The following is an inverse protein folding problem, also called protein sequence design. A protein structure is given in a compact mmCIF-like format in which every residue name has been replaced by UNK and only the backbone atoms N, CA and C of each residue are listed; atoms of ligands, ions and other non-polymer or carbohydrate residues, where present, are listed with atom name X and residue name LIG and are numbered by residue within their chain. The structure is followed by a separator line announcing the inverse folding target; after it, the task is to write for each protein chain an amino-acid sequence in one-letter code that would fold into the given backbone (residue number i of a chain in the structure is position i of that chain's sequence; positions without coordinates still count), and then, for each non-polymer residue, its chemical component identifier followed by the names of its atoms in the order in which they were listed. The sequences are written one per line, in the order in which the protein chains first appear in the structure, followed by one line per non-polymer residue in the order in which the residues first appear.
data_IF_352673379341
#
_entry.id   IF_352673379341
#
_cell.length_a   1.000
_cell.length_b   1.000
_cell.length_c   1.000
_cell.angle_alpha   90.00
_cell.angle_beta   90.00
_cell.angle_gamma   90.00
#
_symmetry.space_group_name_H-M   'P 1'
#
loop_
_entity.id
_entity.type
_entity.pdbx_description
1 polymer ?
#
# COMPACT_ATOMS: atom_id res chain seq x y z
N UNK A 1 11.61 10.94 -32.60
CA UNK A 1 12.85 11.12 -32.39
C UNK A 1 13.29 9.51 -31.75
N UNK A 2 14.13 9.79 -32.33
CA UNK A 2 14.19 7.99 -32.13
C UNK A 2 15.41 7.50 -30.63
N UNK A 3 15.02 7.05 -29.81
CA UNK A 3 15.69 6.85 -28.60
C UNK A 3 17.10 5.34 -28.30
N UNK A 4 17.05 5.19 -29.57
CA UNK A 4 18.47 4.55 -29.75
C UNK A 4 19.41 5.16 -30.32
N UNK A 5 19.71 6.42 -29.74
CA UNK A 5 20.69 7.02 -30.48
C UNK A 5 21.81 7.62 -29.16
N UNK A 6 21.35 7.16 -27.90
CA UNK A 6 22.40 6.84 -26.81
C UNK A 6 22.18 5.53 -25.86
N UNK A 7 23.49 4.85 -25.97
CA UNK A 7 23.23 3.62 -25.58
C UNK A 7 23.02 3.53 -24.00
N UNK A 8 22.20 4.12 -23.41
CA UNK A 8 21.85 3.98 -22.04
C UNK A 8 20.59 2.97 -22.25
N UNK A 9 20.56 2.19 -20.95
CA UNK A 9 19.78 0.81 -21.17
C UNK A 9 18.67 1.14 -20.45
N UNK A 10 17.99 2.27 -21.03
CA UNK A 10 16.71 2.85 -20.39
C UNK A 10 15.80 2.04 -20.09
N UNK A 11 15.18 0.77 -21.07
CA UNK A 11 14.57 -0.28 -20.37
C UNK A 11 14.66 -1.06 -18.99
N UNK A 12 16.05 -1.04 -19.00
CA UNK A 12 16.98 -1.92 -17.55
C UNK A 12 16.58 -0.96 -16.36
N UNK A 13 16.84 -0.04 -17.01
CA UNK A 13 16.54 1.34 -15.82
C UNK A 13 15.33 1.09 -14.85
N UNK A 14 13.93 1.15 -16.36
CA UNK A 14 13.08 0.68 -15.55
C UNK A 14 12.71 -0.44 -14.96
N UNK A 15 13.18 -1.39 -15.75
CA UNK A 15 12.97 -2.84 -15.12
C UNK A 15 13.41 -2.56 -13.27
N UNK A 16 14.67 -1.74 -13.11
CA UNK A 16 15.69 -2.00 -11.90
C UNK A 16 14.01 -1.08 -10.95
N UNK A 17 13.74 0.00 -11.30
CA UNK A 17 13.21 0.82 -10.86
C UNK A 17 11.78 -0.57 -10.10
N UNK A 18 11.30 -1.39 -11.27
CA UNK A 18 10.02 -1.82 -11.03
C UNK A 18 10.41 -2.80 -9.98
N UNK A 19 11.42 -3.35 -9.95
CA UNK A 19 11.65 -4.30 -8.78
C UNK A 19 12.31 -3.34 -7.33
N UNK A 20 12.73 -2.94 -7.39
CA UNK A 20 12.99 -1.97 -5.90
C UNK A 20 11.92 -1.47 -5.78
N UNK A 21 11.00 -0.80 -6.36
CA UNK A 21 9.76 -0.03 -5.99
C UNK A 21 9.05 -1.21 -5.48
N UNK A 22 8.71 -2.60 -6.20
CA UNK A 22 8.17 -4.14 -5.53
C UNK A 22 8.60 -4.61 -4.14
N UNK A 23 9.75 -4.31 -3.81
CA UNK A 23 10.34 -4.85 -2.91
C UNK A 23 10.36 -3.86 -2.06
N UNK A 24 10.62 -2.84 -1.83
CA UNK A 24 10.07 -1.28 -0.99
C UNK A 24 8.90 -1.35 -0.58
N UNK A 25 7.88 -1.46 -1.23
CA UNK A 25 6.14 -1.74 -0.47
C UNK A 25 6.17 -3.11 -0.26
N UNK A 26 6.86 -4.08 -0.51
CA UNK A 26 5.92 -5.55 -0.29
C UNK A 26 6.65 -5.59 1.07
N UNK A 27 8.15 -5.29 1.39
CA UNK A 27 8.58 -5.45 2.38
C UNK A 27 8.34 -4.66 3.99
N UNK A 28 7.18 -3.60 3.45
CA UNK A 28 6.72 -2.63 4.78
C UNK A 28 5.17 -3.37 4.84
N UNK A 29 4.63 -4.71 4.59
CA UNK A 29 3.60 -5.51 4.99
C UNK A 29 4.09 -6.25 5.95
N UNK A 30 5.32 -6.91 6.21
CA UNK A 30 5.83 -7.83 6.93
C UNK A 30 6.01 -7.61 8.67
N UNK A 31 6.44 -6.04 8.82
CA UNK A 31 6.59 -6.17 10.45
C UNK A 31 5.50 -6.47 10.91
N UNK A 32 3.80 -6.01 10.58
CA UNK A 32 2.47 -5.71 11.21
C UNK A 32 2.22 -7.95 11.44
N UNK A 33 2.76 -8.58 10.20
CA UNK A 33 2.57 -10.23 10.05
C UNK A 33 3.62 -10.65 11.16
N UNK A 34 4.79 -10.19 11.52
CA UNK A 34 5.52 -10.74 12.50
C UNK A 34 5.29 -10.28 13.48
N UNK A 35 4.72 -9.11 14.24
CA UNK A 35 3.86 -9.02 14.79
C UNK A 35 3.07 -9.71 15.42
N UNK A 36 1.69 -10.17 14.62
CA UNK A 36 0.62 -10.32 14.88
C UNK A 36 1.19 -12.31 15.47
N UNK A 37 2.13 -12.91 14.54
CA UNK A 37 2.83 -14.14 15.14
C UNK A 37 3.42 -14.38 16.43
N UNK A 38 4.44 -12.72 16.23
CA UNK A 38 5.27 -12.57 17.89
C UNK A 38 4.08 -12.62 19.06
N UNK A 39 3.33 -12.17 19.16
CA UNK A 39 1.92 -11.73 20.11
C UNK A 39 1.07 -12.68 20.38
N UNK A 40 0.94 -13.62 19.00
CA UNK A 40 -0.21 -13.86 19.13
C UNK A 40 -1.96 -13.47 19.32
N UNK A 41 -1.89 -11.97 19.43
CA UNK A 41 -2.85 -11.43 19.00
C UNK A 41 -2.60 -10.23 18.24
N UNK A 42 -3.77 -10.02 18.32
CA UNK A 42 -3.96 -8.89 17.09
C UNK A 42 -5.16 -7.48 17.85
N UNK A 43 -4.52 -7.34 19.37
CA UNK A 43 -5.48 -6.27 19.82
C UNK A 43 -4.53 -4.81 19.79
N UNK A 44 -5.22 -4.29 19.09
CA UNK A 44 -4.43 -2.87 18.76
C UNK A 44 -5.14 -2.53 17.14
N UNK A 45 -5.31 -3.50 16.21
CA UNK A 45 -5.36 -3.31 14.58
C UNK A 45 -6.80 -3.25 14.49
N UNK A 46 -6.67 -2.50 13.39
CA UNK A 46 -7.91 -1.88 13.09
C UNK A 46 -8.76 -2.85 12.25
N UNK A 47 -9.67 -3.42 12.44
CA UNK A 47 -10.94 -4.59 11.88
C UNK A 47 -10.76 -3.93 10.30
N UNK A 48 -11.41 -2.78 10.36
CA UNK A 48 -11.61 -1.92 9.36
C UNK A 48 -10.70 -2.04 8.07
N UNK A 49 -9.14 -1.37 8.67
CA UNK A 49 -8.16 -1.23 8.21
C UNK A 49 -7.53 -2.38 6.94
N UNK A 50 -8.01 -3.41 7.59
CA UNK A 50 -7.33 -4.84 6.98
C UNK A 50 -8.57 -5.30 6.24
N UNK A 51 -10.01 -5.26 6.01
CA UNK A 51 -11.60 -5.54 5.50
C UNK A 51 -11.00 -4.54 4.11
N UNK A 52 -10.46 -3.16 4.17
CA UNK A 52 -10.43 -2.22 3.42
C UNK A 52 -9.24 -2.51 2.55
N UNK A 53 -8.18 -3.20 3.48
CA UNK A 53 -6.81 -3.79 2.46
C UNK A 53 -7.21 -4.58 1.38
N UNK A 54 -7.92 -5.68 2.17
CA UNK A 54 -8.38 -6.74 1.38
C UNK A 54 -9.12 -6.53 -0.10
N UNK A 55 -9.89 -5.88 0.58
CA UNK A 55 -11.00 -4.83 -0.81
C UNK A 55 -10.36 -4.23 -1.89
N UNK A 56 -9.33 -3.70 -1.37
CA UNK A 56 -8.38 -2.09 -2.24
C UNK A 56 -7.64 -3.43 -3.26
N UNK A 57 -6.82 -4.49 -2.55
CA UNK A 57 -5.92 -4.99 -3.34
C UNK A 57 -6.20 -5.98 -4.01
N UNK A 58 -7.50 -6.46 -4.00
CA UNK A 58 -8.41 -7.18 -5.05
C UNK A 58 -8.74 -6.37 -5.95
N UNK A 59 -9.09 -5.36 -5.83
CA UNK A 59 -9.80 -4.24 -6.64
C UNK A 59 -8.39 -3.65 -8.02
N UNK A 60 -7.26 -3.75 -6.92
CA UNK A 60 -6.03 -2.95 -7.61
C UNK A 60 -5.54 -4.65 -8.33
N UNK A 61 -5.52 -5.69 -7.65
CA UNK A 61 -5.07 -6.95 -8.50
C UNK A 61 -5.81 -7.23 -9.87
N UNK A 62 -7.32 -7.39 -9.58
CA UNK A 62 -7.91 -7.52 -10.80
C UNK A 62 -7.54 -6.03 -12.24
N UNK A 63 -7.12 -5.73 -11.67
CA UNK A 63 -6.84 -4.43 -12.51
C UNK A 63 -5.36 -4.69 -13.49
N UNK A 64 -5.02 -5.03 -12.85
CA UNK A 64 -3.11 -4.77 -13.19
C UNK A 64 -3.17 -6.63 -14.07
N UNK A 65 -3.71 -7.37 -13.41
CA UNK A 65 -3.92 -8.62 -14.32
C UNK A 65 -4.38 -8.63 -15.50
N UNK A 66 -5.94 -8.18 -15.25
CA UNK A 66 -6.66 -7.65 -16.48
C UNK A 66 -5.67 -7.16 -17.72
N UNK A 67 -5.42 -5.83 -17.34
CA UNK A 67 -4.65 -4.98 -18.12
C UNK A 67 -3.40 -5.69 -18.89
N UNK A 68 -2.57 -6.84 -18.12
CA UNK A 68 -1.02 -7.29 -18.10
C UNK A 68 -1.84 -8.33 -19.68
N UNK A 69 -2.53 -9.28 -18.68
CA UNK A 69 -2.63 -10.68 -19.42
C UNK A 69 -3.98 -10.45 -20.58
N UNK A 70 -5.12 -9.67 -20.70
CA UNK A 70 -6.19 -9.96 -21.03
C UNK A 70 -6.03 -8.76 -22.53
N UNK A 71 -5.86 -9.38 -24.00
CA UNK A 71 -6.00 -9.19 -25.35
C UNK A 71 -7.05 -8.36 -25.11
N UNK A 72 -8.56 -8.27 -24.95
CA UNK A 72 -9.35 -7.52 -25.12
C UNK A 72 -9.46 -6.52 -24.24
N UNK A 73 -8.90 -6.37 -23.32
CA UNK A 73 -8.59 -5.59 -22.49
C UNK A 73 -7.41 -4.29 -22.71
N UNK A 74 -6.35 -4.76 -23.28
CA UNK A 74 -5.35 -4.13 -24.39
C UNK A 74 -6.15 -3.54 -25.56
N UNK A 75 -6.57 -3.98 -26.21
CA UNK A 75 -7.28 -3.68 -27.46
C UNK A 75 -8.31 -2.50 -27.30
N UNK A 76 -9.29 -2.78 -26.30
CA UNK A 76 -10.43 -1.77 -25.32
C UNK A 76 -9.47 -0.22 -25.16
N UNK A 77 -8.59 -0.47 -24.09
CA UNK A 77 -7.15 0.24 -23.61
C UNK A 77 -6.79 1.35 -24.91
N UNK A 78 -6.29 0.62 -26.34
CA UNK A 78 -5.88 0.93 -27.42
C UNK A 78 -6.77 1.60 -28.37
N UNK A 79 -7.99 1.45 -28.38
CA UNK A 79 -9.21 2.48 -29.26
C UNK A 79 -9.09 3.57 -28.46
N UNK A 80 -8.77 3.97 -27.25
CA UNK A 80 -9.20 4.62 -26.29
C UNK A 80 -7.97 5.85 -25.98
N UNK A 81 -6.62 5.26 -26.54
CA UNK A 81 -5.38 5.88 -26.25
C UNK A 81 -4.41 6.11 -27.94
N UNK A 82 -5.04 6.01 -28.76
CA UNK A 82 -4.80 6.54 -30.06
C UNK A 82 -3.80 5.26 -30.55
N UNK A 83 -4.29 4.27 -30.20
CA UNK A 83 -3.30 2.51 -30.56
C UNK A 83 -2.40 2.49 -29.48
N UNK A 84 -2.12 3.49 -28.48
CA UNK A 84 -0.98 3.08 -27.92
C UNK A 84 -1.20 1.87 -26.47
N UNK A 85 -0.23 1.16 -26.69
CA UNK A 85 -0.15 0.95 -25.26
C UNK A 85 0.04 1.07 -23.71
N UNK A 86 -0.73 0.07 -22.96
CA UNK A 86 -0.82 0.52 -21.81
C UNK A 86 0.41 0.28 -21.14
N UNK A 87 0.97 1.01 -20.29
CA UNK A 87 2.32 1.45 -19.28
C UNK A 87 2.20 0.01 -17.57
N UNK A 88 1.55 -0.71 -17.68
CA UNK A 88 1.18 -1.75 -16.91
C UNK A 88 2.62 -2.65 -17.24
N UNK A 89 3.16 -2.92 -16.26
CA UNK A 89 4.29 -3.88 -16.04
C UNK A 89 4.05 -5.08 -15.11
N UNK A 90 4.65 -5.81 -15.26
CA UNK A 90 5.05 -7.49 -14.77
C UNK A 90 5.05 -7.08 -13.29
N UNK A 91 6.04 -6.45 -12.83
CA UNK A 91 6.56 -6.15 -11.36
C UNK A 91 5.08 -5.22 -10.68
N UNK A 92 3.95 -4.61 -11.30
CA UNK A 92 2.87 -4.21 -11.18
C UNK A 92 1.83 -5.11 -10.87
N UNK A 93 1.98 -6.31 -11.75
CA UNK A 93 1.10 -7.24 -11.07
C UNK A 93 1.69 -8.36 -9.99
N UNK A 94 2.64 -8.44 -9.83
CA UNK A 94 3.51 -9.05 -8.30
C UNK A 94 3.39 -8.25 -7.37
N UNK A 95 3.61 -6.73 -7.64
CA UNK A 95 3.25 -6.39 -6.51
C UNK A 95 1.94 -6.04 -5.83
N UNK A 96 0.66 -6.30 -6.71
CA UNK A 96 -0.79 -6.58 -6.49
C UNK A 96 -1.06 -7.63 -5.95
N UNK A 97 -0.75 -8.83 -6.60
CA UNK A 97 -0.52 -9.88 -5.80
C UNK A 97 -0.19 -10.37 -4.41
N UNK A 98 1.06 -9.63 -4.55
CA UNK A 98 1.26 -9.90 -3.37
C UNK A 98 0.90 -9.14 -2.05
N UNK A 99 0.80 -8.05 -2.44
CA UNK A 99 -0.17 -6.85 -1.33
C UNK A 99 -1.69 -7.79 -1.20
N UNK A 100 -2.32 -8.26 -2.26
CA UNK A 100 -3.55 -9.40 -2.02
C UNK A 100 -3.36 -10.04 -0.86
N UNK A 101 -2.27 -11.11 -1.04
CA UNK A 101 -1.82 -12.32 -0.63
C UNK A 101 -2.07 -12.24 1.10
N UNK A 102 -0.37 -11.21 1.32
CA UNK A 102 -0.75 -10.67 2.42
C UNK A 102 -1.40 -10.02 3.45
N UNK A 103 -2.36 -8.70 2.84
CA UNK A 103 -3.41 -9.01 3.21
C UNK A 103 -4.25 -9.53 3.76
N UNK A 104 -4.72 -10.45 3.00
CA UNK A 104 -5.40 -11.71 3.01
C UNK A 104 -5.25 -12.55 4.33
N UNK A 105 -3.66 -12.80 4.21
CA UNK A 105 -3.17 -13.69 5.45
C UNK A 105 -3.32 -12.66 6.67
N UNK A 106 -3.28 -11.36 6.76
CA UNK A 106 -3.11 -10.91 7.94
C UNK A 106 -4.63 -10.61 8.29
N UNK A 107 -5.74 -10.72 7.52
CA UNK A 107 -7.01 -10.66 8.22
C UNK A 107 -7.33 -12.22 8.81
N UNK A 108 -6.88 -13.08 7.84
CA UNK A 108 -7.10 -14.55 8.52
C UNK A 108 -6.09 -14.24 9.68
N UNK A 109 -5.00 -13.85 10.10
CA UNK A 109 -5.05 -14.01 11.22
C UNK A 109 -6.08 -13.42 12.85
N UNK A 110 -6.78 -12.38 11.84
CA UNK A 110 -7.42 -12.16 13.74
C UNK A 110 -8.82 -12.87 13.59
N UNK A 111 -8.91 -14.35 12.91
CA UNK A 111 -9.78 -15.18 12.95
C UNK A 111 -9.19 -16.21 14.22
N UNK A 112 -7.47 -16.53 14.02
CA UNK A 112 -6.89 -17.46 14.74
C UNK A 112 -6.53 -16.78 16.03
N UNK A 113 -5.84 -15.38 16.11
CA UNK A 113 -5.34 -14.97 17.25
C UNK A 113 -6.49 -13.94 18.11
N UNK A 114 -5.98 -14.16 19.30
CA UNK A 114 -6.59 -13.07 20.71
C UNK A 114 -7.22 -11.88 20.01
N UNK A 115 -8.04 -11.61 19.92
CA UNK A 115 -9.03 -9.88 19.59
C UNK A 115 -9.96 -10.23 21.09
N UNK A 116 -9.99 -8.81 20.81
CA UNK A 116 -11.14 -8.17 21.64
C UNK A 116 -12.39 -8.40 21.45
N UNK A 117 -13.71 -8.02 22.48
CA UNK A 117 -15.21 -8.55 21.54
C UNK A 117 -15.12 -7.33 20.95
N UNK A 118 -14.79 -6.18 21.12
CA UNK A 118 -15.21 -5.06 21.04
C UNK A 118 -14.53 -4.64 19.14
N UNK A 119 -13.67 -5.62 19.11
CA UNK A 119 -12.82 -5.50 17.65
C UNK A 119 -13.71 -5.72 16.27
N UNK A 120 -14.87 -5.18 16.06
CA UNK A 120 -16.17 -5.47 15.07
C UNK A 120 -15.35 -4.32 14.02
N UNK A 121 -16.08 -4.61 12.55
CA UNK A 121 -16.17 -4.02 11.46
C UNK A 121 -17.36 -2.80 11.85
N UNK A 122 -16.58 -1.49 11.36
CA UNK A 122 -17.72 -0.60 11.74
C UNK A 122 -19.00 -0.32 10.82
N UNK A 123 -20.01 0.33 11.09
CA UNK A 123 -20.93 0.30 10.21
C UNK A 123 -20.59 1.36 8.92
N UNK A 124 -20.09 1.91 8.63
CA UNK A 124 -19.45 2.70 7.65
C UNK A 124 -18.91 2.05 6.80
N UNK A 125 -17.56 1.19 7.37
CA UNK A 125 -17.01 0.35 6.54
C UNK A 125 -17.95 -0.50 5.92
N UNK A 126 -18.62 -1.11 7.11
CA UNK A 126 -19.57 -2.44 6.41
C UNK A 126 -19.93 -1.76 4.88
N UNK A 127 -21.11 -0.69 4.93
CA UNK A 127 -21.71 0.01 4.19
C UNK A 127 -21.34 0.51 3.10
N UNK A 128 -19.79 0.95 3.28
CA UNK A 128 -18.57 1.46 1.96
C UNK A 128 -18.32 0.26 0.87
N UNK A 129 -17.80 -0.83 2.11
CA UNK A 129 -17.72 -2.18 1.14
C UNK A 129 -18.84 -3.13 0.64
N UNK A 130 -19.95 -2.56 1.15
CA UNK A 130 -21.35 -3.20 0.37
C UNK A 130 -21.69 -2.41 -0.46
N UNK A 131 -21.27 -0.91 -1.04
CA UNK A 131 -21.72 0.10 -1.63
C UNK A 131 -20.38 -0.25 -3.10
N UNK A 132 -19.34 -0.65 -2.82
CA UNK A 132 -18.85 -1.21 -3.75
C UNK A 132 -18.62 -2.35 -4.46
N UNK A 133 -19.23 -3.05 -3.18
CA UNK A 133 -19.18 -4.72 -4.40
C UNK A 133 -20.55 -4.44 -4.85
N UNK A 134 -21.94 -4.00 -4.73
CA UNK A 134 -22.89 -3.67 -5.67
C UNK A 134 -22.73 -2.99 -6.58
N UNK A 135 -21.71 -2.03 -6.36
CA UNK A 135 -21.59 -1.11 -7.88
C UNK A 135 -20.17 -1.68 -8.49
N UNK A 136 -19.89 -2.33 -8.18
CA UNK A 136 -19.24 -3.52 -9.26
C UNK A 136 -19.51 -4.31 -10.01
N UNK A 137 -20.71 -5.36 -9.16
CA UNK A 137 -21.82 -5.96 -10.01
C UNK A 137 -22.54 -5.45 -10.96
N UNK A 138 -23.05 -4.34 -10.17
CA UNK A 138 -23.72 -3.39 -11.56
C UNK A 138 -23.37 -3.08 -12.54
N UNK A 139 -21.75 -3.06 -12.72
CA UNK A 139 -20.69 -2.26 -13.70
C UNK A 139 -20.68 -3.43 -14.68
N UNK A 140 -20.51 -4.72 -14.20
CA UNK A 140 -20.25 -6.15 -14.93
C UNK A 140 -21.61 -6.20 -15.07
N UNK A 141 -23.05 -5.99 -15.00
CA UNK A 141 -24.01 -6.44 -15.63
C UNK A 141 -24.30 -5.10 -17.17
N UNK A 142 -23.66 -4.25 -16.33
CA UNK A 142 -23.87 -3.17 -17.37
C UNK A 142 -23.06 -3.53 -18.98
N UNK A 143 -21.79 -3.68 -17.96
CA UNK A 143 -21.23 -4.76 -19.67
C UNK A 143 -21.31 -5.46 -20.05
N UNK A 144 -21.87 -6.54 -19.42
CA UNK A 144 -22.62 -7.92 -20.07
C UNK A 144 -23.85 -7.49 -21.22
N UNK A 145 -24.33 -6.08 -20.71
CA UNK A 145 -25.50 -6.14 -21.79
C UNK A 145 -25.12 -5.18 -22.92
N UNK A 146 -23.78 -4.64 -23.11
CA UNK A 146 -23.25 -4.12 -24.26
C UNK A 146 -23.05 -2.37 -24.03
N UNK A 147 -23.66 -1.97 -22.87
CA UNK A 147 -23.57 -0.62 -22.60
C UNK A 147 -22.47 0.11 -22.18
N UNK A 148 -21.69 -0.80 -22.01
CA UNK A 148 -20.46 -0.33 -21.30
C UNK A 148 -19.07 -1.75 -21.71
N UNK A 149 -18.22 -1.00 -21.65
CA UNK A 149 -16.40 -2.41 -22.08
C UNK A 149 -15.59 -2.43 -20.99
N UNK A 150 -15.18 -3.62 -21.14
CA UNK A 150 -14.69 -4.30 -19.36
C UNK A 150 -13.65 -3.36 -18.93
N UNK A 151 -12.89 -2.45 -19.49
CA UNK A 151 -11.88 -1.48 -19.13
C UNK A 151 -12.79 -0.53 -18.26
N UNK A 152 -13.97 -0.16 -18.44
CA UNK A 152 -14.91 0.72 -17.52
C UNK A 152 -15.08 0.04 -16.06
N UNK A 153 -15.10 -1.38 -16.21
CA UNK A 153 -15.44 -1.95 -14.76
C UNK A 153 -13.69 -1.81 -14.19
N UNK A 154 -12.81 -2.02 -14.68
CA UNK A 154 -11.48 -1.97 -14.37
C UNK A 154 -11.60 -0.78 -13.96
N UNK A 155 -11.43 0.19 -14.14
CA UNK A 155 -11.24 1.57 -13.97
C UNK A 155 -12.06 2.24 -13.04
N UNK A 156 -13.15 1.57 -12.91
CA UNK A 156 -13.98 1.66 -11.67
C UNK A 156 -13.57 0.99 -10.14
N UNK A 157 -12.92 -0.30 -10.54
CA UNK A 157 -12.13 -0.74 -8.98
C UNK A 157 -10.95 0.15 -8.42
N UNK A 158 -10.54 0.41 -9.88
CA UNK A 158 -9.11 1.11 -9.55
C UNK A 158 -9.72 2.25 -9.04
N UNK A 159 -10.51 3.19 -9.08
CA UNK A 159 -11.04 4.26 -8.01
C UNK A 159 -11.36 3.94 -6.80
N UNK A 160 -11.80 2.68 -7.00
CA UNK A 160 -12.54 2.56 -5.44
C UNK A 160 -11.16 1.75 -4.33
N UNK A 161 -10.28 1.49 -5.21
CA UNK A 161 -8.63 1.08 -4.24
C UNK A 161 -7.95 2.78 -4.19
N UNK A 162 -8.36 3.75 -5.09
CA UNK A 162 -7.91 5.14 -4.33
C UNK A 162 -8.33 5.58 -3.46
N UNK A 163 -9.95 5.51 -3.58
CA UNK A 163 -10.59 6.18 -2.15
C UNK A 163 -10.60 4.73 -1.48
N UNK A 164 -10.16 3.99 -1.11
CA UNK A 164 -9.84 2.72 0.27
C UNK A 164 -8.50 3.96 0.69
N UNK A 165 -7.21 4.05 -0.40
CA UNK A 165 -6.19 4.26 0.50
C UNK A 165 -6.34 5.44 1.07
N UNK A 166 -7.32 6.99 0.46
CA UNK A 166 -7.39 7.83 1.21
C UNK A 166 -7.86 8.00 2.21
N UNK A 167 -9.28 7.18 2.83
CA UNK A 167 -9.72 7.00 3.83
C UNK A 167 -9.04 6.23 4.96
N UNK A 168 -7.92 5.63 4.49
CA UNK A 168 -7.03 4.68 5.59
C UNK A 168 -6.03 6.06 5.76
N UNK A 169 -5.15 7.17 5.04
CA UNK A 169 -4.45 7.54 5.63
C UNK A 169 -4.87 9.35 6.24
N UNK A 170 -6.10 9.53 5.75
CA UNK A 170 -6.79 10.84 6.36
C UNK A 170 -6.87 10.50 7.99
N UNK A 171 -7.88 9.52 8.70
CA UNK A 171 -7.53 9.50 9.78
C UNK A 171 -6.43 9.94 10.30
N UNK A 172 -5.73 9.01 9.98
CA UNK A 172 -4.04 8.76 10.48
C UNK A 172 -3.47 10.22 11.07
N UNK A 173 -3.60 11.25 9.87
CA UNK A 173 -2.82 12.23 9.40
C UNK A 173 -3.60 13.52 10.30
N UNK A 174 -4.97 13.32 10.71
CA UNK A 174 -5.93 14.33 11.78
C UNK A 174 -5.45 13.73 13.25
N UNK A 175 -5.33 11.66 13.56
CA UNK A 175 -5.07 11.81 14.67
C UNK A 175 -3.81 12.31 15.39
N UNK A 176 -2.89 12.18 14.68
CA UNK A 176 -1.55 12.44 14.94
C UNK A 176 -1.59 14.37 14.79
N UNK A 177 -2.48 14.69 13.75
CA UNK A 177 -2.56 16.41 14.65
C UNK A 177 -3.20 16.40 15.77
N UNK A 178 -4.61 15.85 16.02
CA UNK A 178 -5.11 15.90 17.28
C UNK A 178 -4.02 15.75 18.60
N UNK A 179 -3.44 14.71 18.47
CA UNK A 179 -2.89 14.53 19.58
C UNK A 179 -1.15 14.50 19.97
N UNK A 180 -0.89 15.65 18.80
CA UNK A 180 0.51 16.11 18.43
C UNK A 180 1.70 15.43 18.68
N UNK A 181 1.56 14.33 18.31
CA UNK A 181 1.93 12.63 18.28
C UNK A 181 1.83 11.83 17.31
N UNK A 182 3.00 11.27 16.87
CA UNK A 182 3.31 10.57 15.86
C UNK A 182 3.67 9.06 16.71
N UNK A 183 3.85 8.80 18.03
CA UNK A 183 4.33 8.02 18.83
C UNK A 183 3.07 6.64 18.67
N UNK A 184 3.33 5.91 18.15
CA UNK A 184 2.49 3.86 18.38
C UNK A 184 2.63 3.60 16.72
N UNK A 185 3.75 4.02 16.27
CA UNK A 185 3.81 3.20 14.28
C UNK A 185 5.37 3.82 14.35
N UNK A 186 5.72 2.40 13.10
CA UNK A 186 6.87 2.99 12.90
C UNK A 186 7.21 3.75 11.20
N UNK A 187 8.20 4.82 11.88
CA UNK A 187 8.92 5.66 10.85
C UNK A 187 9.10 5.00 9.48
N UNK A 188 10.10 4.16 9.55
CA UNK A 188 10.65 3.09 8.94
C UNK A 188 9.65 2.90 7.59
N UNK A 189 8.30 2.40 8.09
CA UNK A 189 7.55 1.52 7.45
C UNK A 189 7.32 2.86 6.11
N UNK A 190 6.96 4.61 6.62
CA UNK A 190 6.80 5.23 5.71
C UNK A 190 7.52 5.48 5.05
N UNK A 191 9.03 5.87 5.48
CA UNK A 191 10.27 5.91 4.63
C UNK A 191 10.24 5.01 3.25
N UNK A 192 10.12 3.78 4.05
CA UNK A 192 10.03 2.59 2.89
C UNK A 192 8.66 2.78 1.90
N UNK A 193 7.67 3.13 2.12
CA UNK A 193 6.36 3.89 1.49
C UNK A 193 6.54 4.52 0.77
N UNK A 194 7.12 5.94 0.97
CA UNK A 194 7.76 6.95 0.51
C UNK A 194 8.71 6.69 -0.41
N UNK A 195 9.21 5.99 -0.41
CA UNK A 195 10.39 5.11 -1.81
C UNK A 195 10.10 4.14 -2.77
N UNK A 196 9.19 3.31 -2.64
CA UNK A 196 8.77 2.86 -3.15
C UNK A 196 7.16 3.54 -4.19
N UNK A 197 6.30 5.03 -3.29
CA UNK A 197 5.76 5.70 -4.50
C UNK A 197 6.77 6.62 -5.20
N UNK A 198 8.51 6.86 -4.93
CA UNK A 198 8.85 7.58 -5.90
C UNK A 198 9.25 6.36 -6.79
N UNK A 199 9.88 5.71 -6.49
CA UNK A 199 10.37 4.69 -7.58
C UNK A 199 9.40 4.38 -8.52
N UNK A 200 7.79 4.08 -8.31
CA UNK A 200 6.57 3.78 -8.93
C UNK A 200 6.54 4.53 -9.79
N UNK A 201 6.17 6.13 -9.40
CA UNK A 201 6.32 7.05 -10.49
C UNK A 201 7.43 7.53 -11.25
N UNK A 202 8.55 7.25 -10.81
CA UNK A 202 9.84 7.81 -11.88
C UNK A 202 9.87 6.52 -12.79
N UNK A 203 9.47 4.99 -12.33
CA UNK A 203 9.18 4.10 -13.59
C UNK A 203 8.54 4.77 -14.58
N UNK A 204 6.95 4.46 -14.42
CA UNK A 204 5.60 5.39 -15.05
C UNK A 204 6.75 6.45 -16.02
N UNK A 205 6.65 7.64 -15.51
CA UNK A 205 7.31 8.31 -15.85
C UNK A 205 8.47 8.31 -17.36
N UNK A 206 9.46 7.55 -16.71
CA UNK A 206 10.14 6.92 -17.66
C UNK A 206 9.75 5.85 -18.93
N UNK A 207 8.57 5.00 -18.49
CA UNK A 207 7.89 4.22 -19.05
C UNK A 207 7.11 4.93 -20.45
N UNK A 208 6.36 6.22 -19.72
CA UNK A 208 5.82 7.48 -20.67
C UNK A 208 6.99 7.97 -21.64
N UNK A 209 7.90 8.39 -21.26
CA UNK A 209 8.55 8.97 -22.12
C UNK A 209 9.72 8.33 -23.34
N UNK A 210 9.94 6.95 -22.66
CA UNK A 210 10.14 6.03 -23.65
C UNK A 210 9.30 5.05 -24.72
N UNK A 211 7.87 5.45 -24.44
CA UNK A 211 6.97 4.94 -24.73
C UNK A 211 6.53 6.32 -26.21
N UNK A 212 7.30 7.46 -26.32
CA UNK A 212 7.19 8.69 -27.03
C UNK A 212 5.24 8.83 -26.37
N UNK A 213 4.59 8.54 -24.90
CA UNK A 213 3.39 8.69 -24.89
C UNK A 213 3.18 9.24 -23.27
N UNK A 214 2.50 10.22 -23.28
CA UNK A 214 2.14 10.88 -22.12
C UNK A 214 0.80 10.29 -21.56
N UNK A 215 -0.12 9.95 -22.39
CA UNK A 215 -1.45 9.08 -22.36
C UNK A 215 -1.62 8.52 -21.08
N UNK A 216 -0.14 7.28 -21.54
CA UNK A 216 -0.27 5.90 -21.12
C UNK A 216 0.04 6.28 -19.24
N UNK A 217 0.11 7.62 -19.01
CA UNK A 217 0.57 7.86 -17.54
C UNK A 217 -0.81 8.44 -17.18
N UNK A 218 -1.80 8.75 -17.68
CA UNK A 218 -3.26 9.15 -17.24
C UNK A 218 -3.89 7.77 -17.53
N UNK A 219 -3.80 6.95 -18.40
CA UNK A 219 -4.67 5.40 -18.48
C UNK A 219 -4.23 4.63 -17.17
N UNK A 220 -3.13 4.83 -16.58
CA UNK A 220 -2.74 3.95 -15.32
C UNK A 220 -3.18 4.80 -14.39
N UNK A 221 -4.43 4.97 -14.00
CA UNK A 221 -4.68 5.93 -12.85
C UNK A 221 -4.61 5.44 -10.97
N UNK A 222 -4.44 3.88 -11.50
CA UNK A 222 -3.82 4.00 -9.58
C UNK A 222 -2.65 4.16 -9.70
N UNK A 223 -1.74 3.96 -10.56
CA UNK A 223 -0.14 3.39 -10.20
C UNK A 223 0.23 5.12 -10.14
N UNK A 224 -0.14 5.81 -11.05
CA UNK A 224 0.05 7.29 -10.85
C UNK A 224 -0.94 7.74 -9.24
N UNK A 225 -1.85 7.67 -8.99
CA UNK A 225 -2.85 8.25 -8.16
C UNK A 225 -1.76 7.34 -6.71
N UNK A 226 -1.80 6.43 -6.52
CA UNK A 226 -1.50 5.60 -5.86
C UNK A 226 0.21 6.29 -5.13
N UNK A 227 0.69 5.80 -6.54
CA UNK A 227 2.26 6.83 -6.37
C UNK A 227 2.06 8.28 -5.34
N UNK A 228 1.04 9.44 -6.22
CA UNK A 228 1.24 10.37 -5.81
C UNK A 228 0.46 10.43 -4.32
N UNK A 229 -0.61 10.00 -4.07
CA UNK A 229 -1.32 9.92 -2.54
C UNK A 229 -0.15 9.29 -1.58
N UNK A 230 0.57 8.32 -1.89
CA UNK A 230 1.67 7.78 -0.89
C UNK A 230 2.49 8.74 0.03
N UNK A 231 3.54 9.33 -1.62
CA UNK A 231 4.14 10.39 -1.34
C UNK A 231 3.62 11.62 -0.63
N UNK A 232 2.34 11.81 -0.43
CA UNK A 232 1.64 13.50 -0.33
C UNK A 232 1.37 13.15 1.10
N UNK A 233 0.82 12.22 1.40
CA UNK A 233 0.36 11.52 3.06
C UNK A 233 2.01 11.22 3.69
N UNK A 234 2.95 10.64 3.15
CA UNK A 234 4.31 10.46 3.61
C UNK A 234 5.19 11.67 4.00
N UNK A 235 5.05 12.49 3.34
CA UNK A 235 5.07 13.71 3.20
C UNK A 235 4.29 14.19 4.53
N UNK A 236 3.51 14.34 4.86
CA UNK A 236 2.67 14.96 5.76
C UNK A 236 2.87 14.55 7.52
N UNK A 237 3.24 13.02 7.47
CA UNK A 237 3.78 11.96 8.21
C UNK A 237 5.31 12.55 8.79
N UNK A 238 6.01 12.53 7.58
CA UNK A 238 7.58 12.91 7.84
C UNK A 238 7.47 14.44 8.68
N UNK A 239 6.48 14.97 8.03
CA UNK A 239 7.15 16.67 8.51
C UNK A 239 6.26 16.85 9.99
N UNK A 240 5.12 15.42 10.47
CA UNK A 240 4.52 15.74 11.74
C UNK A 240 5.36 14.84 12.31
N UNK A 241 6.20 14.15 12.63
CA UNK A 241 7.32 13.25 13.39
C UNK A 241 8.56 13.61 13.39
N UNK A 242 9.47 14.64 12.48
CA UNK A 242 10.58 15.42 12.40
C UNK A 242 10.71 16.54 12.50
N UNK A 243 9.28 17.15 12.11
CA UNK A 243 9.41 19.11 12.04
C UNK A 243 8.66 19.50 13.62
N UNK A 244 7.13 19.02 13.83
CA UNK A 244 6.10 19.57 14.36
C UNK A 244 6.05 18.84 15.64
N UNK A 245 6.22 17.35 15.51
CA UNK A 245 5.86 16.44 17.03
C UNK A 245 7.46 15.53 17.57
N UNK A 246 8.52 16.37 17.08
CA UNK A 246 10.08 16.14 17.48
C UNK A 246 9.96 16.27 18.86
N UNK A 247 10.03 16.91 19.86
CA UNK A 247 10.08 16.68 21.04
C UNK A 247 8.99 15.74 21.97
N UNK A 248 7.83 16.00 21.38
CA UNK A 248 7.04 15.04 22.49
C UNK A 248 7.57 13.53 22.38
N UNK A 249 8.12 13.10 20.69
CA UNK A 249 8.22 12.07 20.42
C UNK A 249 10.02 11.52 21.28
N UNK A 250 10.50 12.69 21.20
CA UNK A 250 12.02 12.41 22.17
C UNK A 250 11.45 12.24 23.35
N UNK A 251 10.46 13.23 24.23
CA UNK A 251 10.11 12.70 25.48
C UNK A 251 9.60 11.60 26.10
N UNK A 252 8.87 11.36 24.94
CA UNK A 252 7.94 9.90 25.28
C UNK A 252 9.41 8.20 24.70
N UNK A 253 10.13 8.88 24.20
CA UNK A 253 11.29 7.48 23.89
C UNK A 253 12.10 7.15 25.05
N UNK A 254 12.43 8.72 25.97
CA UNK A 254 12.99 8.80 26.80
C UNK A 254 12.45 8.06 28.16
N UNK A 255 11.06 8.13 28.61
CA UNK A 255 10.01 7.76 29.43
C UNK A 255 10.17 6.34 29.06
N UNK A 256 9.99 5.95 27.90
CA UNK A 256 10.23 4.59 27.22
C UNK A 256 11.22 3.73 27.73
N UNK A 257 12.20 4.28 27.51
CA UNK A 257 13.79 3.62 27.88
C UNK A 257 13.94 4.11 29.83
N UNK A 258 13.36 4.90 30.48
CA UNK A 258 13.72 4.86 31.71
C UNK A 258 12.85 3.58 32.39
N UNK A 259 11.77 3.73 32.01
CA UNK A 259 10.91 2.69 32.65
C UNK A 259 11.31 1.33 32.11
N UNK A 260 11.81 0.91 30.92
CA UNK A 260 12.45 -0.41 30.43
C UNK A 260 13.59 -0.64 31.54
N UNK A 261 14.89 0.45 32.14
CA UNK A 261 15.68 0.50 32.43
C UNK A 261 15.18 -0.04 34.20
N UNK A 262 14.07 0.87 34.25
CA UNK A 262 13.30 0.49 35.62
C UNK A 262 13.32 -1.58 36.01
N UNK A 263 11.88 -1.28 34.72
CA UNK A 263 11.24 -3.21 34.78
C UNK A 263 13.01 -4.05 34.59
N UNK A 264 14.14 -3.82 33.83
CA UNK A 264 15.48 -4.25 34.21
C UNK A 264 15.92 -4.92 35.29
N UNK A 265 15.74 -3.08 35.94
CA UNK A 265 16.27 -3.53 37.65
C UNK A 265 15.58 -4.03 38.50
N UNK A 266 14.35 -4.30 38.18
CA UNK A 266 13.35 -5.28 39.17
C UNK A 266 13.05 -6.64 37.69
N UNK A 267 13.62 -7.17 37.66
CA UNK A 267 13.86 -8.24 36.87
C UNK A 267 12.57 -9.15 35.90
N UNK A 268 12.09 -8.12 35.90
CA UNK A 268 10.77 -8.40 34.76
C UNK A 268 11.24 -8.40 33.48
N UNK A 269 12.24 -7.89 32.90
CA UNK A 269 12.94 -7.66 31.73
C UNK A 269 14.20 -7.96 31.56
N UNK A 270 14.69 -9.05 30.41
CA UNK A 270 15.87 -9.28 30.34
C UNK A 270 16.97 -8.55 30.01
N UNK A 271 18.03 -8.38 30.33
CA UNK A 271 19.18 -7.54 29.93
C UNK A 271 19.47 -8.06 28.38
N UNK A 272 19.81 -6.79 27.85
CA UNK A 272 19.87 -7.58 26.06
C UNK A 272 20.73 -8.11 26.16
N UNK A 273 22.53 -8.04 26.98
CA UNK A 273 23.21 -9.07 27.34
C UNK A 273 23.00 -10.05 27.60
N UNK A 274 21.55 -10.55 27.97
CA UNK A 274 21.93 -11.91 28.23
C UNK A 274 21.30 -12.92 27.20
N UNK A 275 20.67 -12.51 26.15
CA UNK A 275 20.15 -12.64 25.12
C UNK A 275 21.09 -13.30 23.66
N UNK A 276 21.96 -12.49 23.76
CA UNK A 276 23.20 -13.47 22.67
C UNK A 276 24.32 -14.31 23.81
N UNK A 277 24.10 -14.71 25.23
CA UNK A 277 24.59 -15.37 25.55
C UNK A 277 23.78 -16.83 25.31
N UNK A 278 22.45 -16.84 25.12
CA UNK A 278 21.61 -18.39 25.10
C UNK A 278 21.46 -18.04 23.94
N UNK A 279 21.91 -17.70 22.84
CA UNK A 279 21.56 -18.08 21.27
C UNK A 279 23.05 -18.83 20.81
N UNK A 280 23.74 -19.12 21.23
CA UNK A 280 25.32 -19.80 21.06
C UNK A 280 26.01 -21.20 22.19
N UNK A 281 24.57 -21.41 22.63
CA UNK A 281 24.52 -22.85 23.97
C UNK A 281 23.55 -23.72 23.37
#
# INVERSE_FOLDING_TARGET
MDINQHGAPWPVVSNILGWCYFFAWSFSFYPQVILNWQRKSVQGLSVDFLYYNVLGFLCYWLFNVAFFFSKEIQDEYKQRNQSKANLVRFNDVMFASHALFISFFTLCQTFYYKRDSTQIISKIAKYFILASLIGAIGMAFIVLYGYAMWIDLLYYLSYIKLTISLIKYMPQAWLNFKRKSTIGWSIHNILLDCTGGVLSITQLLLDAYLSGDWSGVLGNPVKLGLGLQSIAFDIVFMVQHYILYRDHTASSLNTVDEERRRLIIEGRVPRIDDQEEEAFV
#
